data_IF_745567988054
#
_entry.id   IF_745567988054
#
_cell.length_a   1.000
_cell.length_b   1.000
_cell.length_c   1.000
_cell.angle_alpha   90.00
_cell.angle_beta   90.00
_cell.angle_gamma   90.00
#
_symmetry.space_group_name_H-M   'P 1'
#
loop_
_entity.id
_entity.type
_entity.pdbx_description
1 polymer ?
#
# COMPACT_ATOMS: atom_id res chain seq x y z
N UNK A 1 47.18 -2.36 22.69
CA UNK A 1 46.25 -3.82 22.54
C UNK A 1 45.00 -3.27 23.14
N UNK A 2 45.24 -2.22 24.31
CA UNK A 2 43.65 -2.44 24.59
C UNK A 2 42.78 -1.43 23.90
N UNK A 3 43.08 -0.30 23.27
CA UNK A 3 42.24 -0.01 22.36
C UNK A 3 41.87 -0.62 21.14
N UNK A 4 42.58 -1.65 20.67
CA UNK A 4 41.66 -2.48 19.68
C UNK A 4 40.56 -3.34 20.04
N UNK A 5 40.89 -3.57 21.08
CA UNK A 5 39.09 -3.97 21.63
C UNK A 5 38.41 -3.51 21.82
N UNK A 6 38.19 -2.27 22.46
CA UNK A 6 37.69 -0.90 22.54
C UNK A 6 36.85 -0.90 21.06
N UNK A 7 37.93 -0.80 20.15
CA UNK A 7 37.36 -0.17 18.86
C UNK A 7 36.32 -1.45 18.30
N UNK A 8 37.09 -3.00 18.37
CA UNK A 8 36.51 -3.83 18.16
C UNK A 8 34.85 -3.73 18.57
N UNK A 9 34.75 -3.88 20.13
CA UNK A 9 33.67 -4.12 20.53
C UNK A 9 32.98 -3.07 20.12
N UNK A 10 32.89 -1.38 20.33
CA UNK A 10 31.85 -0.15 19.77
C UNK A 10 31.57 -0.94 18.28
N UNK A 11 32.07 -1.12 17.51
CA UNK A 11 31.94 -1.83 15.67
C UNK A 11 30.88 -2.52 16.00
N UNK A 12 31.00 -3.63 17.11
CA UNK A 12 29.75 -4.51 17.09
C UNK A 12 28.71 -4.46 18.11
N UNK A 13 28.77 -3.09 18.88
CA UNK A 13 27.51 -2.51 19.26
C UNK A 13 27.38 -2.09 18.64
N UNK A 14 27.59 -1.04 17.58
CA UNK A 14 27.28 -0.43 16.62
C UNK A 14 26.57 -1.44 15.55
N UNK A 15 27.00 -2.05 15.52
CA UNK A 15 26.00 -3.12 14.27
C UNK A 15 25.66 -3.62 14.81
N UNK A 16 25.42 -4.44 15.95
CA UNK A 16 24.01 -4.94 16.78
C UNK A 16 22.97 -3.98 16.55
N UNK A 17 23.43 -2.64 17.23
CA UNK A 17 21.91 -1.34 17.03
C UNK A 17 21.35 -1.15 15.67
N UNK A 18 22.68 -1.09 14.46
CA UNK A 18 22.17 -1.12 12.64
C UNK A 18 21.53 -2.31 12.85
N UNK A 19 21.40 -3.68 12.68
CA UNK A 19 20.95 -4.61 12.75
C UNK A 19 19.60 -4.70 13.73
N UNK A 20 19.69 -4.66 14.95
CA UNK A 20 17.99 -4.65 15.44
C UNK A 20 17.19 -4.40 14.94
N UNK A 21 16.84 -3.22 14.17
CA UNK A 21 15.82 -2.60 13.34
C UNK A 21 15.46 -3.96 11.74
N UNK A 22 16.85 -4.50 11.46
CA UNK A 22 16.28 -5.18 10.14
C UNK A 22 15.95 -6.76 10.97
N UNK A 23 16.84 -7.33 12.31
CA UNK A 23 16.23 -8.74 12.47
C UNK A 23 15.01 -8.53 13.07
N UNK A 24 14.50 -7.30 14.21
CA UNK A 24 12.81 -7.28 14.31
C UNK A 24 12.30 -7.11 13.97
N UNK A 25 11.89 -6.94 12.63
CA UNK A 25 10.98 -6.27 11.86
C UNK A 25 10.89 -6.72 10.47
N UNK A 26 11.71 -7.84 9.79
CA UNK A 26 11.48 -8.57 8.44
C UNK A 26 10.15 -9.05 8.13
N UNK A 27 9.87 -9.96 8.95
CA UNK A 27 8.34 -10.88 9.34
C UNK A 27 7.07 -10.30 8.78
N UNK A 28 7.11 -8.64 10.11
CA UNK A 28 5.75 -8.25 9.69
C UNK A 28 5.88 -6.88 8.46
N UNK A 29 7.19 -6.06 8.62
CA UNK A 29 6.95 -5.31 7.87
C UNK A 29 7.11 -5.67 6.32
N UNK A 30 8.15 -6.65 5.73
CA UNK A 30 7.88 -7.55 4.50
C UNK A 30 6.22 -7.81 4.80
N UNK A 31 5.68 -8.37 5.53
CA UNK A 31 3.97 -8.99 4.79
C UNK A 31 2.97 -7.73 4.72
N UNK A 32 3.57 -6.72 5.98
CA UNK A 32 2.53 -5.00 5.59
C UNK A 32 2.87 -4.41 4.38
N UNK A 33 4.40 -4.56 3.49
CA UNK A 33 4.90 -4.10 2.35
C UNK A 33 4.01 -4.73 1.27
N UNK A 34 3.82 -5.87 1.63
CA UNK A 34 3.20 -7.04 0.38
C UNK A 34 1.79 -6.86 -0.22
N UNK A 35 1.10 -6.93 1.54
CA UNK A 35 -0.20 -6.46 1.15
C UNK A 35 -0.43 -4.99 1.01
N UNK A 36 0.45 -3.65 0.95
CA UNK A 36 0.38 -2.24 0.56
C UNK A 36 0.17 -2.45 -0.76
N UNK A 37 1.59 -3.43 -1.21
CA UNK A 37 1.44 -3.28 -3.07
C UNK A 37 0.47 -4.11 -3.77
N UNK A 38 -0.17 -5.25 -2.77
CA UNK A 38 -1.23 -5.70 -3.64
C UNK A 38 -2.57 -4.40 -3.79
N UNK A 39 -3.08 -4.06 -2.51
CA UNK A 39 -4.07 -2.92 -2.45
C UNK A 39 -3.61 -2.18 -3.28
N UNK A 40 -2.57 -1.29 -3.36
CA UNK A 40 -2.33 -0.13 -5.00
C UNK A 40 -2.11 -0.92 -6.07
N UNK A 41 -2.05 -2.25 -6.57
CA UNK A 41 -2.50 -3.38 -8.01
C UNK A 41 -3.84 -3.06 -7.84
N UNK A 42 -4.10 -3.46 -6.87
CA UNK A 42 -5.67 -3.61 -7.10
C UNK A 42 -6.64 -2.33 -7.11
N UNK A 43 -6.15 -1.13 -6.25
CA UNK A 43 -6.57 0.68 -6.83
C UNK A 43 -5.97 0.17 -8.34
N UNK A 44 -5.08 0.47 -8.81
CA UNK A 44 -4.66 0.49 -9.95
C UNK A 44 -5.90 -0.25 -11.72
N UNK A 45 -5.76 -1.51 -10.86
CA UNK A 45 -7.19 -2.09 -11.73
C UNK A 45 -7.86 -1.61 -11.55
N UNK A 46 -8.65 -0.96 -10.33
CA UNK A 46 -10.20 -0.59 -10.60
C UNK A 46 -10.11 0.64 -11.15
N UNK A 47 -9.14 1.55 -10.82
CA UNK A 47 -9.42 2.71 -11.67
C UNK A 47 -9.35 2.59 -13.20
N UNK A 48 -8.71 1.48 -14.07
CA UNK A 48 -8.73 1.28 -15.08
C UNK A 48 -9.84 1.00 -15.91
N UNK A 49 -10.52 -0.38 -14.97
CA UNK A 49 -11.87 -0.29 -15.19
C UNK A 49 -12.88 0.87 -14.93
N UNK A 50 -12.99 1.71 -14.32
CA UNK A 50 -13.60 2.98 -14.42
C UNK A 50 -13.09 3.41 -15.81
N UNK A 51 -11.94 3.74 -15.94
CA UNK A 51 -11.73 4.75 -17.20
C UNK A 51 -12.49 3.87 -18.42
N UNK A 52 -12.53 2.61 -18.41
CA UNK A 52 -12.60 1.89 -19.67
C UNK A 52 -14.26 2.09 -19.52
N UNK A 53 -14.91 1.78 -18.44
CA UNK A 53 -16.71 2.27 -18.34
C UNK A 53 -17.17 3.44 -18.50
N UNK A 54 -16.29 4.22 -18.49
CA UNK A 54 -16.56 6.16 -18.74
C UNK A 54 -15.98 6.25 -20.67
N UNK A 55 -14.75 5.78 -21.21
CA UNK A 55 -15.01 5.34 -22.59
C UNK A 55 -15.76 5.06 -23.28
N UNK A 56 -16.41 3.64 -22.82
CA UNK A 56 -17.59 3.08 -23.63
C UNK A 56 -18.62 3.74 -23.51
N UNK A 57 -19.03 4.23 -22.10
CA UNK A 57 -19.80 5.34 -22.21
C UNK A 57 -19.90 6.76 -22.92
N UNK A 58 -18.66 7.32 -23.22
CA UNK A 58 -18.13 8.29 -24.39
C UNK A 58 -18.34 7.61 -25.97
N UNK A 59 -17.83 6.07 -26.21
CA UNK A 59 -18.27 6.42 -27.39
C UNK A 59 -19.79 5.61 -27.25
N UNK A 60 -20.82 5.79 -26.29
CA UNK A 60 -21.95 5.46 -26.79
C UNK A 60 -22.51 4.08 -26.38
N UNK A 61 -21.80 2.88 -26.06
CA UNK A 61 -21.65 2.07 -26.17
C UNK A 61 -22.84 1.50 -24.97
N UNK A 62 -23.10 2.54 -23.61
CA UNK A 62 -23.71 2.47 -22.72
C UNK A 62 -24.76 3.81 -22.86
N UNK A 63 -25.91 3.92 -22.08
CA UNK A 63 -26.70 4.78 -21.67
C UNK A 63 -26.68 5.42 -20.54
N UNK A 64 -26.72 6.49 -20.44
CA UNK A 64 -26.79 7.23 -19.16
C UNK A 64 -26.85 6.89 -17.94
N UNK A 65 -28.36 6.16 -18.21
CA UNK A 65 -28.41 5.22 -16.91
C UNK A 65 -27.77 4.13 -16.52
N UNK A 66 -27.55 3.37 -17.65
CA UNK A 66 -26.98 2.10 -17.02
C UNK A 66 -25.21 2.35 -16.74
N UNK A 67 -24.60 3.88 -16.91
CA UNK A 67 -23.80 4.16 -17.09
C UNK A 67 -23.42 4.86 -15.47
N UNK A 68 -24.40 5.77 -14.81
CA UNK A 68 -24.82 5.77 -13.84
C UNK A 68 -24.73 4.60 -12.76
N UNK A 69 -25.58 3.46 -12.86
CA UNK A 69 -25.47 2.34 -12.31
C UNK A 69 -24.04 1.96 -11.88
N UNK A 70 -23.38 1.34 -12.82
CA UNK A 70 -22.05 0.66 -12.75
C UNK A 70 -20.94 1.81 -12.42
N UNK A 71 -20.75 3.06 -12.69
CA UNK A 71 -20.22 4.43 -11.77
C UNK A 71 -20.23 4.32 -10.26
N UNK A 72 -21.66 3.92 -9.99
CA UNK A 72 -22.08 4.08 -8.24
C UNK A 72 -21.43 2.95 -8.21
N UNK A 73 -21.66 1.79 -8.48
CA UNK A 73 -20.58 0.36 -8.41
C UNK A 73 -19.62 0.69 -8.12
N UNK A 74 -18.77 0.66 -9.23
CA UNK A 74 -16.99 0.41 -9.42
C UNK A 74 -16.94 1.90 -8.27
N UNK A 75 -16.89 2.85 -7.81
CA UNK A 75 -16.95 4.38 -6.91
C UNK A 75 -16.88 3.49 -5.80
N UNK A 76 -17.85 2.88 -5.33
CA UNK A 76 -18.01 2.44 -4.22
C UNK A 76 -17.13 1.21 -3.68
N UNK A 77 -16.61 0.25 -5.16
CA UNK A 77 -15.41 -0.70 -4.63
C UNK A 77 -14.25 0.39 -4.07
N UNK A 78 -14.15 0.81 -4.97
CA UNK A 78 -12.72 2.29 -5.14
C UNK A 78 -12.46 2.58 -3.47
N UNK A 79 -13.47 2.99 -3.18
CA UNK A 79 -13.42 3.59 -1.61
C UNK A 79 -13.32 2.99 -0.60
N UNK A 80 -13.79 1.53 -0.75
CA UNK A 80 -13.33 0.25 -0.05
C UNK A 80 -11.86 0.00 -0.18
N UNK A 81 -11.29 0.34 -1.40
CA UNK A 81 -9.93 -0.04 -1.72
C UNK A 81 -9.22 0.65 -1.04
N UNK A 82 -9.59 1.81 -1.19
CA UNK A 82 -8.57 2.89 -0.47
C UNK A 82 -8.51 3.01 1.23
N UNK A 83 -10.13 3.04 1.88
CA UNK A 83 -10.47 2.45 3.32
C UNK A 83 -9.12 1.71 3.58
N UNK A 84 -8.92 0.36 3.14
CA UNK A 84 -8.41 -0.75 3.55
C UNK A 84 -6.93 0.08 3.36
N UNK A 85 -6.16 0.77 2.10
CA UNK A 85 -5.16 1.18 1.91
C UNK A 85 -4.57 2.42 2.84
N UNK A 86 -5.31 3.20 3.69
CA UNK A 86 -5.35 3.82 4.59
C UNK A 86 -5.20 3.38 5.90
N UNK A 87 -6.11 2.21 6.30
CA UNK A 87 -5.70 1.27 7.34
C UNK A 87 -4.52 0.89 7.39
N UNK A 88 -3.87 0.31 6.47
CA UNK A 88 -2.55 -0.71 6.17
C UNK A 88 -1.48 0.35 6.28
N UNK A 89 -1.54 1.50 5.82
CA UNK A 89 -0.50 3.09 5.68
C UNK A 89 -0.46 3.40 7.37
N UNK A 90 -1.55 2.72 8.05
CA UNK A 90 -1.47 3.69 9.40
C UNK A 90 -1.63 5.31 9.62
N UNK A 91 -2.75 5.35 8.54
CA UNK A 91 -2.80 6.91 8.57
C UNK A 91 -4.59 6.95 8.84
N UNK A 92 -4.38 6.66 10.26
CA UNK A 92 -5.94 6.55 10.57
C UNK A 92 -6.19 8.52 10.96
N UNK A 93 -7.19 9.17 10.25
CA UNK A 93 -7.39 10.24 10.62
C UNK A 93 -8.21 9.88 12.19
N UNK A 94 -7.12 11.04 12.94
CA UNK A 94 -7.96 10.97 14.32
C UNK A 94 -8.81 11.79 13.82
N UNK A 95 -9.90 10.88 14.14
CA UNK A 95 -11.71 11.47 14.62
C UNK A 95 -11.77 11.81 15.56
#
# INVERSE_FOLDING_TARGET
MEYGLALIFLAAVVALVVMRPLLHNESDEGAQSAARAELEAAKEAKYREIQDAELDHEMGKLSDEDHRAIDRELRGEAIEILRRLDEVEGRSPRV
#
